data_IF_959078422958
#
_entry.id   IF_959078422958
#
_cell.length_a   1.000
_cell.length_b   1.000
_cell.length_c   1.000
_cell.angle_alpha   90.00
_cell.angle_beta   90.00
_cell.angle_gamma   90.00
#
_symmetry.space_group_name_H-M   'P 1'
#
loop_
_entity.id
_entity.type
_entity.pdbx_description
1 polymer ?
#
# COMPACT_ATOMS: atom_id res chain seq x y z
N UNK A 1 -21.00 5.40 -11.84
CA UNK A 1 -20.27 5.95 -10.66
C UNK A 1 -20.83 5.93 -9.32
N UNK A 2 -20.18 5.47 -7.93
CA UNK A 2 -20.91 5.48 -6.74
C UNK A 2 -20.11 5.73 -5.73
N UNK A 3 -20.73 6.85 -4.86
CA UNK A 3 -19.25 7.19 -3.82
C UNK A 3 -19.95 7.72 -2.84
N UNK A 4 -19.45 8.47 -2.02
CA UNK A 4 -19.17 9.72 -0.96
C UNK A 4 -18.92 10.81 -1.50
N UNK A 5 -19.65 11.91 -0.85
CA UNK A 5 -19.06 13.26 -1.28
C UNK A 5 -17.58 13.47 -1.01
N UNK A 6 -17.54 13.30 0.35
CA UNK A 6 -16.35 13.52 1.53
C UNK A 6 -14.94 13.13 0.54
N UNK A 7 -15.52 11.56 0.23
CA UNK A 7 -14.11 11.15 -0.38
C UNK A 7 -14.13 11.32 -1.73
N UNK A 8 -14.82 12.54 -2.46
CA UNK A 8 -14.22 13.29 -3.46
C UNK A 8 -14.96 12.46 -4.89
N UNK A 9 -16.07 11.65 -4.81
CA UNK A 9 -17.15 11.27 -5.31
C UNK A 9 -17.31 12.20 -7.04
N UNK A 10 -17.62 13.42 -6.88
CA UNK A 10 -17.49 14.49 -7.55
C UNK A 10 -16.95 14.57 -8.71
N UNK A 11 -15.36 14.30 -8.13
CA UNK A 11 -14.08 14.14 -9.24
C UNK A 11 -14.64 13.18 -10.63
N UNK A 12 -15.04 12.58 -10.31
CA UNK A 12 -15.28 11.42 -11.53
C UNK A 12 -15.83 11.94 -12.71
N UNK A 13 -16.92 13.11 -12.25
CA UNK A 13 -17.37 14.22 -13.61
C UNK A 13 -16.31 14.41 -14.55
N UNK A 14 -15.25 14.83 -14.22
CA UNK A 14 -14.42 16.00 -14.43
C UNK A 14 -13.53 14.71 -15.38
N UNK A 15 -13.09 13.64 -14.57
CA UNK A 15 -12.09 12.33 -14.57
C UNK A 15 -12.74 11.92 -16.26
N UNK A 16 -13.95 11.65 -15.96
CA UNK A 16 -14.61 10.76 -17.38
C UNK A 16 -15.30 12.09 -18.49
N UNK A 17 -14.80 13.06 -18.58
CA UNK A 17 -15.48 14.19 -19.17
C UNK A 17 -15.29 13.65 -20.52
N UNK A 18 -14.57 13.64 -21.05
CA UNK A 18 -14.12 12.99 -22.61
C UNK A 18 -13.93 11.89 -22.86
N UNK A 19 -14.51 10.85 -22.10
CA UNK A 19 -14.59 9.55 -22.41
C UNK A 19 -15.61 9.10 -22.16
N UNK A 20 -16.64 9.20 -20.92
CA UNK A 20 -17.99 8.47 -20.44
C UNK A 20 -18.83 10.14 -19.69
N UNK A 21 -19.50 10.88 -20.52
CA UNK A 21 -20.25 11.97 -19.96
C UNK A 21 -20.75 11.39 -18.84
N UNK A 22 -20.85 11.80 -17.57
CA UNK A 22 -21.79 11.48 -16.43
C UNK A 22 -22.83 12.54 -16.16
N UNK A 23 -23.95 11.88 -16.05
CA UNK A 23 -25.00 12.86 -15.48
C UNK A 23 -25.32 12.48 -13.75
N UNK A 24 -25.72 13.13 -13.30
CA UNK A 24 -26.02 12.31 -12.00
C UNK A 24 -27.73 12.28 -11.53
N UNK A 25 -27.61 10.89 -10.94
CA UNK A 25 -29.14 9.83 -11.06
C UNK A 25 -29.64 10.78 -9.98
N UNK A 26 -29.15 10.37 -8.72
CA UNK A 26 -29.45 10.70 -7.33
C UNK A 26 -28.47 11.49 -6.36
N UNK A 27 -28.64 12.19 -5.54
CA UNK A 27 -27.61 12.26 -4.21
C UNK A 27 -28.55 11.77 -2.69
N UNK A 28 -28.32 11.12 -2.09
CA UNK A 28 -28.75 10.96 -0.43
C UNK A 28 -27.89 10.98 -0.07
N UNK A 29 -27.45 11.43 1.51
CA UNK A 29 -26.89 11.09 2.53
C UNK A 29 -25.94 10.92 2.25
N UNK A 30 -24.88 12.53 1.74
CA UNK A 30 -23.97 12.58 1.13
C UNK A 30 -23.49 11.75 0.39
N UNK A 31 -24.05 10.86 -0.46
CA UNK A 31 -23.49 9.84 -1.60
C UNK A 31 -23.70 10.68 -2.83
N UNK A 32 -23.09 10.54 -4.04
CA UNK A 32 -23.61 10.66 -5.64
C UNK A 32 -23.48 9.32 -6.36
N UNK A 33 -24.86 9.25 -6.92
CA UNK A 33 -24.61 8.47 -7.94
C UNK A 33 -24.76 9.05 -9.63
N UNK A 34 -23.92 8.70 -10.37
CA UNK A 34 -23.73 9.76 -11.58
C UNK A 34 -23.68 7.84 -12.86
N UNK A 35 -24.30 8.26 -13.87
CA UNK A 35 -24.88 7.45 -14.71
C UNK A 35 -24.16 8.05 -16.18
N UNK A 36 -23.31 7.43 -16.84
CA UNK A 36 -23.15 8.07 -18.50
C UNK A 36 -22.65 6.64 -19.41
N UNK A 37 -22.50 6.61 -20.63
CA UNK A 37 -22.37 5.49 -21.56
C UNK A 37 -20.91 6.06 -22.06
N UNK A 38 -19.90 4.92 -22.13
CA UNK A 38 -18.87 4.57 -22.76
C UNK A 38 -18.79 5.50 -24.23
N UNK A 39 -18.55 6.77 -24.56
CA UNK A 39 -18.55 7.41 -26.09
C UNK A 39 -17.22 6.99 -26.66
N UNK A 40 -16.03 6.93 -25.97
CA UNK A 40 -14.54 6.94 -25.87
C UNK A 40 -13.83 5.80 -24.97
N UNK A 41 -13.18 4.94 -25.63
CA UNK A 41 -12.40 4.32 -24.68
C UNK A 41 -10.52 5.30 -24.64
N UNK A 42 -10.68 5.39 -23.15
CA UNK A 42 -9.27 5.39 -22.83
C UNK A 42 -7.84 4.64 -23.15
N UNK A 43 -6.99 5.41 -23.81
CA UNK A 43 -5.59 4.14 -23.66
C UNK A 43 -5.35 4.33 -22.41
N UNK A 44 -5.08 2.95 -22.03
CA UNK A 44 -3.80 2.98 -20.56
C UNK A 44 -2.97 2.02 -20.70
N UNK A 45 -2.00 2.24 -19.67
CA UNK A 45 -0.26 1.99 -20.00
C UNK A 45 -0.42 1.56 -18.61
N UNK A 46 -0.09 0.61 -17.97
CA UNK A 46 0.18 0.64 -16.28
C UNK A 46 1.82 0.55 -16.02
N UNK A 47 2.53 0.85 -17.23
CA UNK A 47 3.94 1.46 -17.31
C UNK A 47 3.92 2.40 -16.39
N UNK A 48 3.10 3.76 -17.00
CA UNK A 48 3.21 4.95 -17.05
C UNK A 48 2.21 5.36 -15.74
N UNK A 49 2.05 4.53 -14.36
CA UNK A 49 1.42 4.76 -13.20
C UNK A 49 2.67 4.62 -12.74
N UNK A 50 3.66 3.56 -12.84
CA UNK A 50 4.42 3.97 -12.05
C UNK A 50 5.66 5.04 -11.34
N UNK A 51 5.59 5.38 -9.83
CA UNK A 51 6.07 6.12 -9.04
C UNK A 51 8.02 5.82 -8.64
N UNK A 52 8.42 6.22 -8.72
CA UNK A 52 9.66 6.13 -7.82
C UNK A 52 10.45 7.85 -6.80
N UNK A 53 10.99 7.09 -5.77
CA UNK A 53 11.62 7.78 -5.02
C UNK A 53 12.68 7.60 -4.85
N UNK A 54 13.36 8.67 -3.71
CA UNK A 54 14.64 8.08 -2.77
C UNK A 54 14.25 8.71 -1.48
N UNK A 55 14.52 7.37 -0.67
CA UNK A 55 14.59 8.27 1.00
C UNK A 55 15.34 7.48 1.68
N UNK A 56 16.58 7.97 2.36
CA UNK A 56 17.78 7.79 3.16
C UNK A 56 18.68 6.70 2.22
N UNK A 57 18.57 6.99 1.20
CA UNK A 57 19.78 6.21 0.30
C UNK A 57 18.44 4.71 -0.07
N UNK A 58 17.39 4.51 0.20
CA UNK A 58 16.80 3.42 -0.62
C UNK A 58 15.87 4.06 -1.83
N UNK A 59 15.80 3.11 -2.56
CA UNK A 59 14.80 3.33 -3.85
C UNK A 59 13.59 2.75 -3.30
N UNK A 60 12.55 3.77 -3.65
CA UNK A 60 11.15 3.15 -3.51
C UNK A 60 10.48 3.35 -4.93
N UNK A 61 10.24 2.23 -5.03
CA UNK A 61 8.90 2.00 -6.31
C UNK A 61 7.42 1.68 -6.06
N UNK A 62 7.02 2.21 -6.22
CA UNK A 62 5.09 2.81 -5.78
C UNK A 62 4.47 2.77 -6.56
N UNK A 63 3.08 2.33 -6.47
CA UNK A 63 2.08 2.88 -7.78
C UNK A 63 0.90 2.90 -7.02
N UNK A 64 -0.19 3.86 -7.65
CA UNK A 64 -1.37 4.31 -7.54
C UNK A 64 -2.62 3.62 -6.60
N UNK A 65 -2.17 3.48 -5.57
CA UNK A 65 -3.30 3.29 -3.89
C UNK A 65 -2.52 2.25 -2.73
N UNK A 66 -1.19 2.85 -3.04
CA UNK A 66 -0.17 2.18 -1.88
C UNK A 66 0.26 3.38 -0.84
N UNK A 67 0.45 2.64 0.23
CA UNK A 67 0.56 3.71 1.10
C UNK A 67 1.92 3.94 1.42
N UNK A 68 2.56 4.88 2.01
CA UNK A 68 3.78 5.43 2.00
C UNK A 68 4.15 6.16 0.30
N UNK A 69 3.43 6.84 -0.26
CA UNK A 69 3.96 7.61 -1.80
C UNK A 69 5.01 8.58 -1.27
N UNK A 70 5.30 9.04 -0.24
CA UNK A 70 6.04 10.26 -0.27
C UNK A 70 7.12 10.22 1.17
N UNK A 71 7.19 8.76 1.11
CA UNK A 71 8.72 8.73 2.16
C UNK A 71 8.35 7.52 3.94
N UNK A 72 9.05 7.68 4.75
CA UNK A 72 8.93 6.38 5.55
C UNK A 72 8.28 7.31 6.49
N UNK A 73 7.36 7.16 7.07
CA UNK A 73 6.49 7.61 8.00
C UNK A 73 7.41 7.44 9.33
N UNK A 74 6.41 8.83 10.25
CA UNK A 74 7.01 8.81 11.65
C UNK A 74 6.91 7.43 12.38
N UNK A 75 6.24 6.28 11.96
CA UNK A 75 5.54 5.38 12.52
C UNK A 75 6.79 4.43 12.18
N UNK A 76 7.19 4.27 10.81
CA UNK A 76 7.97 3.75 10.26
C UNK A 76 9.13 4.12 10.85
N UNK A 77 9.89 5.23 11.26
CA UNK A 77 10.84 5.50 11.47
C UNK A 77 11.24 5.02 12.76
N UNK A 78 10.25 5.53 14.18
CA UNK A 78 10.09 4.95 15.26
C UNK A 78 10.12 3.37 15.77
N UNK A 79 9.27 2.84 14.68
CA UNK A 79 9.31 0.97 14.66
C UNK A 79 10.99 1.06 14.20
N UNK A 80 11.71 1.23 13.11
CA UNK A 80 13.23 0.75 12.97
C UNK A 80 14.04 1.12 14.12
N UNK A 81 13.91 2.32 14.63
CA UNK A 81 14.90 2.66 16.02
C UNK A 81 14.81 1.68 17.01
N UNK A 82 14.02 0.69 17.02
CA UNK A 82 13.77 -0.24 18.00
C UNK A 82 14.59 -1.44 17.89
N UNK A 83 14.50 -1.42 16.16
CA UNK A 83 15.45 -2.80 16.04
C UNK A 83 17.07 -2.67 15.53
N UNK A 84 17.45 -3.67 16.52
CA UNK A 84 18.93 -3.55 16.88
C UNK A 84 20.00 -4.10 15.50
N UNK A 85 20.55 -3.27 14.93
CA UNK A 85 21.30 -3.92 14.55
C UNK A 85 21.79 -5.31 13.96
N UNK A 86 22.12 -5.92 12.98
CA UNK A 86 22.82 -7.19 12.68
C UNK A 86 21.98 -8.84 13.20
N UNK A 87 20.65 -8.32 13.22
CA UNK A 87 19.28 -8.80 13.10
C UNK A 87 19.18 -9.99 12.70
N UNK A 88 18.93 -11.22 13.24
CA UNK A 88 19.10 -12.80 12.01
C UNK A 88 18.14 -13.40 12.52
N UNK A 89 17.25 -14.18 11.58
CA UNK A 89 16.62 -14.91 11.19
C UNK A 89 15.17 -14.81 10.47
N UNK A 90 13.70 -14.92 10.65
CA UNK A 90 12.94 -15.00 9.56
C UNK A 90 11.86 -14.21 9.83
N UNK A 91 11.60 -12.87 9.20
CA UNK A 91 11.42 -12.23 9.53
C UNK A 91 10.02 -11.14 8.54
N UNK A 92 8.60 -11.33 9.20
CA UNK A 92 7.55 -11.49 8.45
C UNK A 92 7.04 -9.58 8.46
N UNK A 93 7.05 -9.28 7.32
CA UNK A 93 6.40 -7.57 7.28
C UNK A 93 4.86 -7.86 7.00
N UNK A 94 3.70 -7.22 7.60
CA UNK A 94 2.53 -7.68 7.75
C UNK A 94 2.01 -6.04 7.16
N UNK A 95 1.17 -6.02 6.01
CA UNK A 95 0.28 -4.94 5.75
C UNK A 95 1.96 -3.95 4.76
N UNK A 96 2.72 -4.69 4.05
CA UNK A 96 3.88 -4.11 3.91
C UNK A 96 4.04 -3.10 2.83
N UNK A 97 2.73 -2.62 2.78
CA UNK A 97 2.75 -1.24 1.74
C UNK A 97 4.12 -1.49 0.55
N UNK A 98 4.59 -0.33 0.10
CA UNK A 98 5.65 -0.31 -0.69
C UNK A 98 7.15 -0.77 -0.54
N UNK A 99 6.94 -1.59 0.75
CA UNK A 99 8.22 -2.44 1.25
C UNK A 99 9.52 -1.95 1.92
N UNK A 100 8.70 -0.28 2.35
CA UNK A 100 10.11 0.58 2.68
C UNK A 100 10.41 0.31 3.76
N UNK A 101 10.19 -0.40 5.34
CA UNK A 101 10.31 -0.74 5.99
C UNK A 101 11.17 -1.87 5.98
N UNK A 102 11.10 -2.73 5.11
CA UNK A 102 11.85 -3.87 4.82
C UNK A 102 13.04 -3.89 4.56
N UNK A 103 13.23 -2.82 3.58
CA UNK A 103 14.30 -2.78 2.81
C UNK A 103 15.22 -2.08 3.72
N UNK A 104 15.14 -0.80 4.32
CA UNK A 104 15.36 -0.20 5.58
C UNK A 104 15.72 -1.04 6.58
N UNK A 105 15.07 -2.04 7.29
CA UNK A 105 15.53 -3.50 8.18
C UNK A 105 16.78 -4.05 7.52
N UNK A 106 16.63 -4.25 5.97
CA UNK A 106 17.50 -5.63 5.49
C UNK A 106 18.30 -4.58 5.37
N UNK A 107 19.26 -3.68 5.19
CA UNK A 107 20.06 -2.61 4.94
C UNK A 107 20.95 -2.92 6.17
N UNK A 108 20.30 -2.55 7.50
CA UNK A 108 21.59 -2.78 8.37
C UNK A 108 21.58 -4.20 9.35
N UNK A 109 20.44 -5.03 8.77
CA UNK A 109 20.49 -6.80 9.21
C UNK A 109 20.29 -7.91 8.05
N UNK A 110 21.61 -7.52 7.43
CA UNK A 110 21.22 -8.51 6.27
C UNK A 110 21.58 -9.66 6.12
N UNK A 111 21.11 -10.13 7.31
CA UNK A 111 21.23 -11.89 7.46
C UNK A 111 19.87 -12.69 7.86
N UNK A 112 18.61 -11.49 7.73
CA UNK A 112 17.43 -11.22 8.18
C UNK A 112 16.61 -12.33 6.68
N UNK A 113 15.85 -12.90 6.75
CA UNK A 113 15.11 -13.72 5.62
C UNK A 113 13.31 -13.08 5.97
N UNK A 114 13.56 -12.70 4.82
CA UNK A 114 12.08 -11.50 4.52
C UNK A 114 11.23 -12.18 3.91
N UNK A 115 10.22 -12.46 4.40
CA UNK A 115 8.67 -12.55 3.63
C UNK A 115 7.59 -10.99 3.91
N UNK A 116 6.77 -10.70 3.00
CA UNK A 116 6.16 -9.49 3.15
C UNK A 116 4.54 -10.01 2.46
N UNK A 117 4.03 -9.64 3.46
CA UNK A 117 2.44 -9.52 2.64
C UNK A 117 1.40 -8.57 2.85
N UNK A 118 0.31 -8.15 2.27
CA UNK A 118 -0.34 -6.92 2.08
C UNK A 118 -1.74 -7.55 1.18
N UNK A 119 -2.92 -6.98 1.32
CA UNK A 119 -3.93 -6.90 0.81
C UNK A 119 -4.34 -6.52 -0.52
N UNK A 120 -3.46 -5.13 -1.30
CA UNK A 120 -3.40 -4.46 -1.80
C UNK A 120 -2.47 -4.93 -2.79
N UNK A 121 -3.17 -5.18 -4.15
CA UNK A 121 -2.46 -6.02 -5.27
C UNK A 121 -0.96 -4.56 -5.70
N UNK A 122 -1.05 -3.02 -5.98
CA UNK A 122 -0.22 -2.40 -6.06
C UNK A 122 0.86 -2.86 -5.03
N UNK A 123 0.27 -2.87 -3.51
CA UNK A 123 0.99 -2.84 -2.30
C UNK A 123 2.16 -4.18 -2.91
N UNK A 124 1.86 -5.27 -3.48
CA UNK A 124 2.87 -6.75 -3.84
C UNK A 124 3.60 -6.26 -4.31
N UNK A 125 3.18 -5.70 -5.57
CA UNK A 125 3.92 -5.51 -7.09
C UNK A 125 4.66 -4.03 -6.63
N UNK A 126 4.50 -3.28 -5.72
CA UNK A 126 5.46 -1.89 -5.35
C UNK A 126 6.21 -3.16 -4.30
N UNK A 127 6.03 -3.40 -3.31
CA UNK A 127 7.02 -4.34 -2.29
C UNK A 127 8.43 -4.77 -2.91
N UNK A 128 7.95 -5.75 -3.77
CA UNK A 128 8.70 -6.59 -4.87
C UNK A 128 9.54 -5.70 -5.72
N UNK A 129 9.41 -5.05 -6.45
CA UNK A 129 9.92 -3.96 -7.00
C UNK A 129 11.04 -3.23 -6.11
N UNK A 130 10.78 -2.61 -4.79
CA UNK A 130 11.40 -2.20 -4.19
C UNK A 130 12.29 -2.88 -3.50
N UNK A 131 11.95 -3.93 -3.17
CA UNK A 131 13.27 -5.04 -3.06
C UNK A 131 14.31 -5.64 -3.89
N UNK A 132 13.68 -5.26 -5.07
CA UNK A 132 14.72 -5.79 -6.11
C UNK A 132 15.55 -4.48 -6.67
N UNK A 133 14.81 -3.15 -6.44
CA UNK A 133 15.57 -1.77 -6.76
C UNK A 133 16.40 -1.94 -5.68
N UNK A 134 16.78 -2.26 -4.48
CA UNK A 134 17.71 -2.55 -3.16
C UNK A 134 18.32 -3.58 -3.02
N UNK A 135 18.65 -4.49 -4.35
CA UNK A 135 19.08 -5.58 -4.09
C UNK A 135 18.45 -6.60 -2.90
N UNK A 136 17.49 -6.73 -2.01
CA UNK A 136 17.21 -7.12 -1.11
C UNK A 136 16.22 -8.38 -2.03
N UNK A 137 16.90 -9.43 -1.19
CA UNK A 137 15.93 -11.13 -1.53
C UNK A 137 15.07 -10.98 -0.15
N UNK A 138 13.23 -11.25 -0.67
CA UNK A 138 12.23 -11.70 0.26
C UNK A 138 11.07 -12.09 -0.60
N UNK A 139 10.24 -13.20 0.12
CA UNK A 139 9.14 -13.69 -0.38
C UNK A 139 7.85 -12.52 -0.90
N UNK A 140 7.16 -12.09 -1.32
CA UNK A 140 5.93 -11.17 -1.27
C UNK A 140 4.97 -11.69 -1.68
N UNK A 141 3.74 -11.75 -1.32
CA UNK A 141 2.79 -12.42 -1.81
C UNK A 141 1.19 -11.78 -0.87
N UNK A 142 -0.01 -11.67 -1.72
CA UNK A 142 -1.27 -10.76 -1.03
C UNK A 142 -2.01 -11.82 0.01
N UNK A 143 -2.23 -11.22 1.18
CA UNK A 143 -2.78 -12.02 2.27
C UNK A 143 -3.86 -11.38 2.80
N UNK A 144 -5.00 -11.83 3.13
CA UNK A 144 -5.58 -10.94 4.17
C UNK A 144 -4.92 -11.23 5.71
N UNK A 145 -4.40 -10.87 6.45
CA UNK A 145 -3.09 -10.89 7.43
C UNK A 145 -2.30 -12.04 7.27
N UNK A 146 -2.66 -12.98 8.25
CA UNK A 146 -1.98 -13.98 8.16
C UNK A 146 -3.08 -15.14 7.13
N UNK A 147 -3.66 -15.09 6.94
CA UNK A 147 -4.38 -16.44 5.71
C UNK A 147 -3.22 -17.32 5.03
N UNK A 148 -2.89 -16.42 4.09
CA UNK A 148 -1.70 -17.25 3.39
C UNK A 148 -0.51 -17.15 4.39
N UNK A 149 -0.35 -16.73 5.32
CA UNK A 149 1.40 -17.00 5.65
C UNK A 149 0.94 -18.33 6.25
N UNK A 150 2.37 -19.24 6.20
CA UNK A 150 2.70 -20.25 6.61
C UNK A 150 4.15 -20.30 7.16
N UNK A 151 3.97 -21.44 8.59
CA UNK A 151 5.06 -21.52 9.16
C UNK A 151 5.26 -20.51 10.37
N UNK A 152 6.41 -20.85 10.67
CA UNK A 152 6.73 -19.60 12.11
C UNK A 152 8.25 -18.84 11.50
N UNK A 153 7.76 -17.35 11.82
CA UNK A 153 9.30 -16.49 11.87
C UNK A 153 9.79 -16.13 13.26
N UNK A 154 10.68 -15.47 13.43
CA UNK A 154 11.34 -14.93 14.70
C UNK A 154 11.02 -13.73 15.09
N UNK A 155 10.39 -12.89 13.86
CA UNK A 155 10.01 -11.69 14.46
C UNK A 155 9.23 -11.56 13.28
N UNK A 156 7.75 -10.62 13.69
CA UNK A 156 6.80 -9.80 13.05
C UNK A 156 6.75 -8.32 13.18
N UNK A 157 6.97 -7.67 12.25
CA UNK A 157 7.22 -6.61 12.18
C UNK A 157 5.42 -5.83 11.50
N UNK A 158 4.82 -4.68 12.03
CA UNK A 158 3.46 -4.03 10.69
C UNK A 158 3.72 -3.05 11.53
N UNK A 159 3.28 -1.90 10.47
CA UNK A 159 2.82 -0.29 10.68
C UNK A 159 1.51 -0.57 9.96
N UNK A 160 0.33 -0.47 10.78
CA UNK A 160 -1.30 -0.76 10.42
C UNK A 160 -1.48 0.53 10.36
N UNK A 161 -2.55 0.47 9.37
CA UNK A 161 -3.33 1.84 9.15
C UNK A 161 -4.01 2.00 10.18
N UNK A 162 -3.77 3.53 10.68
CA UNK A 162 -4.27 4.40 12.04
C UNK A 162 -5.51 4.78 11.53
N UNK A 163 -5.83 5.31 10.39
CA UNK A 163 -6.95 6.02 10.24
C UNK A 163 -8.41 5.10 8.94
N UNK A 164 -8.99 5.21 9.79
CA UNK A 164 -10.17 4.82 8.58
C UNK A 164 -11.20 5.55 8.82
N UNK A 165 -10.95 6.67 8.46
CA UNK A 165 -11.74 8.24 9.10
C UNK A 165 -11.19 8.83 10.45
N UNK A 166 -12.67 9.47 10.95
CA UNK A 166 -12.66 10.18 11.93
C UNK A 166 -12.33 9.42 13.33
N UNK A 167 -12.50 7.75 13.19
CA UNK A 167 -12.07 6.91 14.49
C UNK A 167 -10.94 6.62 14.41
N UNK A 168 -10.42 5.92 15.10
CA UNK A 168 -9.20 4.85 15.68
C UNK A 168 -9.51 3.61 15.88
N UNK A 169 -9.56 2.99 14.29
CA UNK A 169 -10.21 1.52 13.88
C UNK A 169 -9.15 0.50 15.54
N UNK A 170 -9.73 0.06 16.53
CA UNK A 170 -9.38 -1.10 16.93
C UNK A 170 -9.64 -2.21 16.78
N UNK A 171 -10.18 -2.38 15.62
CA UNK A 171 -10.95 -3.79 15.08
C UNK A 171 -9.63 -4.56 14.70
N UNK A 172 -8.60 -3.97 13.39
CA UNK A 172 -7.55 -4.24 13.38
C UNK A 172 -5.98 -5.04 14.10
N UNK A 173 -6.78 -4.96 15.50
CA UNK A 173 -5.49 -5.23 16.71
C UNK A 173 -6.86 -6.21 17.18
N UNK A 174 -7.97 -6.54 17.23
CA UNK A 174 -8.68 -7.21 18.38
C UNK A 174 -9.38 -8.45 17.32
N UNK A 175 -9.43 -8.16 16.18
CA UNK A 175 -9.19 -9.72 14.96
C UNK A 175 -8.03 -10.44 14.41
N UNK A 176 -6.78 -10.18 14.49
CA UNK A 176 -5.68 -10.81 14.84
C UNK A 176 -6.06 -13.04 15.27
#
# INVERSE_FOLDING_TARGET
VVGENRSGVRSAEQMLADYAPLNKVDSARRCGLYFGRLEKQPVFDADKFWGEYSVDGLTVKTLPGVFSRDGLDVGSQLLLSTLTPHTKGKVLDVGCGAGVLSVAFARHSPKIRLTLCDVSAPAVEASRATLAANCVEGEVFASNVFSEVKGRFDMIISNPPFHDGMQTSLDAAQTL
#
